data_IF_065229003588
#
_entry.id   IF_065229003588
#
_cell.length_a   1.000
_cell.length_b   1.000
_cell.length_c   1.000
_cell.angle_alpha   90.00
_cell.angle_beta   90.00
_cell.angle_gamma   90.00
#
_symmetry.space_group_name_H-M   'P 1'
#
loop_
_entity.id
_entity.type
_entity.pdbx_description
1 polymer ?
#
# COMPACT_ATOMS: atom_id res chain seq x y z
N UNK A 1 -2.13 -13.12 8.66
CA UNK A 1 -1.51 -12.63 7.95
C UNK A 1 -1.81 -13.20 6.69
N UNK A 2 -2.61 -12.13 5.52
CA UNK A 2 -2.91 -12.59 4.34
C UNK A 2 -1.78 -11.60 3.37
N UNK A 3 -0.91 -12.69 2.53
CA UNK A 3 0.41 -12.36 1.73
C UNK A 3 -0.48 -11.99 0.26
N UNK A 4 -0.61 -11.12 -0.36
CA UNK A 4 -1.03 -10.67 -1.22
C UNK A 4 0.38 -10.07 -2.30
N UNK A 5 1.54 -10.71 -2.21
CA UNK A 5 2.41 -10.44 -3.23
C UNK A 5 3.45 -11.70 -3.82
N UNK A 6 2.92 -11.89 -5.36
CA UNK A 6 3.80 -12.02 -6.16
C UNK A 6 4.93 -11.59 -6.12
N UNK A 7 6.11 -12.06 -5.81
CA UNK A 7 7.54 -11.26 -5.44
C UNK A 7 7.95 -9.87 -4.80
N UNK A 8 7.03 -9.55 -4.00
CA UNK A 8 6.84 -8.07 -2.76
C UNK A 8 6.70 -6.93 -3.60
N UNK A 9 6.78 -7.20 -4.71
CA UNK A 9 5.88 -6.20 -5.56
C UNK A 9 4.12 -5.52 -5.77
N UNK A 10 3.98 -4.58 -5.89
CA UNK A 10 2.86 -3.82 -6.07
C UNK A 10 2.61 -3.11 -7.14
N UNK A 11 1.32 -3.91 -7.98
CA UNK A 11 0.94 -3.47 -9.21
C UNK A 11 0.69 -1.80 -8.67
N UNK A 12 0.87 -0.72 -10.04
CA UNK A 12 0.79 0.93 -9.59
C UNK A 12 -1.04 0.96 -9.86
N UNK A 13 -1.16 -0.09 -10.22
CA UNK A 13 -3.08 0.07 -10.87
C UNK A 13 -3.75 -0.77 -10.06
N UNK A 14 -3.22 -0.89 -8.87
CA UNK A 14 -4.40 -1.74 -7.81
C UNK A 14 -4.63 -0.83 -6.97
N UNK A 15 -5.87 -1.33 -6.24
CA UNK A 15 -6.32 0.26 -5.14
C UNK A 15 -5.11 0.08 -4.28
N UNK A 16 -4.39 -0.66 -3.74
CA UNK A 16 -2.97 -0.53 -2.57
C UNK A 16 -2.03 0.53 -3.59
N UNK A 17 -1.78 0.15 -4.80
CA UNK A 17 -0.89 1.08 -5.64
C UNK A 17 -0.89 2.45 -5.82
N UNK A 18 -2.03 2.88 -5.90
CA UNK A 18 -2.67 4.05 -6.25
C UNK A 18 -2.61 4.88 -5.07
N UNK A 19 -3.03 3.91 -3.87
CA UNK A 19 -3.27 4.95 -2.50
C UNK A 19 -1.99 5.37 -1.76
N UNK A 20 -1.22 4.88 -2.65
CA UNK A 20 0.77 5.06 -2.21
C UNK A 20 1.10 6.11 -2.66
N UNK A 21 0.46 6.65 -4.18
CA UNK A 21 1.40 7.16 -4.89
C UNK A 21 1.29 8.87 -4.32
N UNK A 22 2.12 9.75 -4.63
CA UNK A 22 2.74 10.82 -3.86
C UNK A 22 2.59 10.63 -2.45
N UNK A 23 1.97 9.21 -1.74
CA UNK A 23 2.64 9.64 0.02
C UNK A 23 4.18 9.39 0.07
N UNK A 24 4.59 10.46 1.71
CA UNK A 24 5.58 9.84 2.30
C UNK A 24 5.66 9.20 3.79
N UNK A 25 6.73 9.21 4.12
CA UNK A 25 6.92 8.50 5.97
C UNK A 25 6.23 9.22 6.26
N UNK A 26 5.58 8.16 7.28
CA UNK A 26 4.53 8.67 8.45
C UNK A 26 3.08 9.15 7.87
N UNK A 27 3.03 9.01 6.41
CA UNK A 27 1.84 8.82 6.42
C UNK A 27 0.55 8.11 6.24
N UNK A 28 -0.61 8.32 6.66
CA UNK A 28 -1.24 7.33 6.60
C UNK A 28 -2.39 6.89 5.25
N UNK A 29 -2.68 5.79 4.64
CA UNK A 29 -3.68 5.58 3.37
C UNK A 29 -4.86 5.11 3.87
N UNK A 30 -6.04 5.23 3.45
CA UNK A 30 -7.23 4.41 3.81
C UNK A 30 -7.78 3.63 2.51
N UNK A 31 -7.10 1.73 2.22
CA UNK A 31 -7.57 1.01 1.07
C UNK A 31 -8.75 0.57 1.25
N UNK A 32 -9.58 0.76 0.40
CA UNK A 32 -10.67 -0.17 -0.22
C UNK A 32 -10.88 -1.35 -0.58
N UNK A 33 -10.63 -2.33 0.27
CA UNK A 33 -10.33 -3.55 -0.39
C UNK A 33 -12.24 -4.33 -0.23
N UNK A 34 -11.98 -5.43 -1.16
CA UNK A 34 -13.35 -6.65 -1.03
C UNK A 34 -13.50 -7.03 0.68
N UNK A 35 -12.94 -6.30 1.46
CA UNK A 35 -13.03 -7.05 2.59
C UNK A 35 -12.88 -5.93 3.84
N UNK A 36 -13.43 -5.25 3.15
CA UNK A 36 -13.66 -3.25 3.92
C UNK A 36 -12.23 -2.70 3.85
N UNK A 37 -12.55 -1.50 4.42
CA UNK A 37 -11.77 -0.71 4.34
C UNK A 37 -10.41 -1.27 5.43
N UNK A 38 -9.48 -0.84 5.14
CA UNK A 38 -8.08 -1.24 5.96
C UNK A 38 -7.22 0.24 5.84
N UNK A 39 -6.75 0.75 6.82
CA UNK A 39 -6.18 1.33 7.03
C UNK A 39 -4.52 1.24 6.92
N UNK A 40 -3.76 1.83 6.12
CA UNK A 40 -2.16 1.43 6.40
C UNK A 40 -1.17 2.60 6.96
N UNK A 41 0.22 2.70 7.19
CA UNK A 41 0.71 3.37 8.00
C UNK A 41 2.06 3.28 6.80
N UNK A 42 2.70 4.47 5.89
CA UNK A 42 4.02 4.02 5.92
C UNK A 42 5.53 4.50 6.87
N UNK A 43 6.21 3.28 7.30
CA UNK A 43 6.61 3.04 8.08
C UNK A 43 8.47 3.19 7.87
N UNK A 44 8.39 3.17 6.25
CA UNK A 44 9.66 3.23 5.69
C UNK A 44 9.45 3.62 4.05
N UNK A 45 10.63 4.62 3.80
CA UNK A 45 10.68 4.76 2.12
C UNK A 45 12.37 4.56 2.19
N UNK A 46 12.53 3.36 0.90
CA UNK A 46 13.86 3.06 0.08
C UNK A 46 14.13 3.46 -1.41
N UNK A 47 15.42 4.43 -1.61
CA UNK A 47 15.19 4.55 -2.91
C UNK A 47 15.82 3.51 -3.33
N UNK A 48 15.77 2.57 -4.42
CA UNK A 48 17.37 1.90 -5.02
C UNK A 48 17.71 2.25 -6.37
#
# INVERSE_FOLDING_TARGET
MKRILSYNKISYSSPIGRALIGKELDDTVTVNTPGGLVDYEIIDVQYV
#
